data_IF_069675321720
#
_entry.id   IF_069675321720
#
_cell.length_a   1.000
_cell.length_b   1.000
_cell.length_c   1.000
_cell.angle_alpha   90.00
_cell.angle_beta   90.00
_cell.angle_gamma   90.00
#
_symmetry.space_group_name_H-M   'P 1'
#
loop_
_entity.id
_entity.type
_entity.pdbx_description
1 polymer ?
#
# COMPACT_ATOMS: atom_id res chain seq x y z
N UNK A 1 16.01 1.96 -14.93
CA UNK A 1 16.91 1.89 -13.20
C UNK A 1 18.04 1.32 -13.78
N UNK A 2 19.00 2.01 -12.73
CA UNK A 2 20.47 1.70 -12.81
C UNK A 2 20.72 0.00 -12.37
N UNK A 3 21.29 -0.62 -12.89
CA UNK A 3 21.37 -1.47 -12.78
C UNK A 3 22.00 -2.32 -11.08
N UNK A 4 23.25 -1.38 -11.13
CA UNK A 4 23.90 -1.22 -9.41
C UNK A 4 22.14 -1.17 -8.39
N UNK A 5 21.13 -0.16 -8.92
CA UNK A 5 20.35 -0.15 -7.78
C UNK A 5 19.14 -1.41 -7.90
N UNK A 6 19.28 -1.93 -8.46
CA UNK A 6 18.48 -2.92 -9.02
C UNK A 6 19.13 -4.15 -8.11
N UNK A 7 20.38 -4.51 -8.61
CA UNK A 7 20.96 -5.28 -7.61
C UNK A 7 21.11 -5.07 -6.08
N UNK A 8 21.38 -3.61 -5.59
CA UNK A 8 21.06 -3.25 -4.14
C UNK A 8 19.73 -3.83 -4.06
N UNK A 9 18.47 -3.39 -4.88
CA UNK A 9 17.25 -3.56 -3.95
C UNK A 9 16.70 -5.04 -3.77
N UNK A 10 17.45 -5.89 -5.08
CA UNK A 10 17.49 -7.10 -4.74
C UNK A 10 17.75 -7.64 -3.50
N UNK A 11 18.76 -7.12 -3.21
CA UNK A 11 19.52 -8.32 -1.72
C UNK A 11 18.96 -7.27 -0.50
N UNK A 12 18.31 -6.04 -0.73
CA UNK A 12 17.57 -5.52 0.30
C UNK A 12 16.09 -6.16 0.09
N UNK A 13 15.86 -6.27 -0.98
CA UNK A 13 14.29 -7.00 -0.86
C UNK A 13 14.66 -8.34 0.36
N UNK A 14 15.12 -9.51 0.32
CA UNK A 14 15.90 -10.42 0.85
C UNK A 14 15.39 -10.37 2.32
N UNK A 15 16.48 -9.33 2.92
CA UNK A 15 16.38 -8.65 3.94
C UNK A 15 14.81 -8.02 5.05
N UNK A 16 13.88 -7.27 3.74
CA UNK A 16 12.80 -7.22 4.33
C UNK A 16 11.97 -8.02 4.30
N UNK A 17 11.65 -9.31 3.30
CA UNK A 17 11.36 -11.08 3.70
C UNK A 17 11.28 -11.69 4.89
N UNK A 18 12.33 -11.12 5.05
CA UNK A 18 13.07 -11.68 6.58
C UNK A 18 12.68 -11.24 7.90
N UNK A 19 12.59 -9.75 7.50
CA UNK A 19 12.03 -9.14 8.52
C UNK A 19 10.15 -9.25 8.44
N UNK A 20 9.54 -9.37 7.46
CA UNK A 20 8.20 -9.59 7.25
C UNK A 20 7.83 -10.60 7.55
N UNK A 21 8.58 -11.93 7.39
CA UNK A 21 8.27 -13.29 8.32
C UNK A 21 8.67 -13.31 9.55
N UNK A 22 9.57 -12.87 10.00
CA UNK A 22 9.94 -12.58 11.65
C UNK A 22 8.43 -11.88 12.33
N UNK A 23 8.01 -11.02 11.62
CA UNK A 23 6.48 -10.10 11.90
C UNK A 23 4.89 -11.27 11.76
N UNK A 24 5.39 -12.45 11.01
CA UNK A 24 4.22 -13.28 11.01
C UNK A 24 3.61 -12.68 9.79
N UNK A 25 4.35 -12.01 8.75
CA UNK A 25 3.42 -11.33 7.72
C UNK A 25 4.52 -12.12 5.90
N UNK A 26 3.74 -12.58 5.51
CA UNK A 26 4.34 -12.80 3.97
C UNK A 26 5.06 -11.77 2.85
N UNK A 27 5.91 -12.34 2.44
CA UNK A 27 6.66 -11.11 1.84
C UNK A 27 7.15 -12.03 0.50
N UNK A 28 7.37 -10.93 -0.60
CA UNK A 28 7.65 -11.75 -2.09
C UNK A 28 8.61 -10.97 -2.77
N UNK A 29 9.37 -11.08 -3.40
CA UNK A 29 10.07 -9.73 -4.26
C UNK A 29 9.61 -10.35 -6.02
N UNK A 30 9.43 -9.39 -6.57
CA UNK A 30 9.38 -9.50 -7.64
C UNK A 30 10.03 -8.17 -8.68
N UNK A 31 10.76 -8.80 -9.60
CA UNK A 31 12.27 -8.07 -10.12
C UNK A 31 11.82 -6.95 -11.15
N UNK A 32 10.39 -7.21 -11.60
CA UNK A 32 9.56 -5.46 -12.24
C UNK A 32 8.10 -6.17 -11.92
N UNK A 33 7.34 -4.76 -12.77
CA UNK A 33 5.85 -4.79 -12.80
C UNK A 33 5.01 -6.04 -13.29
N UNK A 34 5.56 -6.58 -14.64
CA UNK A 34 4.72 -8.28 -15.06
C UNK A 34 5.04 -9.12 -13.84
N UNK A 35 6.45 -9.41 -13.25
CA UNK A 35 6.29 -10.41 -11.96
C UNK A 35 5.40 -10.00 -10.98
N UNK A 36 5.26 -8.96 -10.25
CA UNK A 36 4.83 -8.25 -9.59
C UNK A 36 2.98 -8.59 -10.04
N UNK A 37 2.42 -8.47 -11.39
CA UNK A 37 1.35 -8.79 -11.54
C UNK A 37 0.52 -10.38 -11.00
N UNK A 38 1.29 -10.90 -11.79
CA UNK A 38 1.57 -12.17 -11.41
C UNK A 38 1.54 -13.07 -10.35
N UNK A 39 2.57 -12.50 -9.78
CA UNK A 39 2.98 -12.68 -8.24
C UNK A 39 1.22 -12.54 -7.26
N UNK A 40 0.98 -11.09 -8.01
CA UNK A 40 -0.47 -10.76 -7.05
C UNK A 40 -1.77 -11.35 -7.47
N UNK A 41 -1.84 -11.81 -8.61
CA UNK A 41 -3.40 -12.78 -9.38
C UNK A 41 -2.75 -14.31 -8.47
N UNK A 42 -1.81 -15.08 -8.47
CA UNK A 42 -1.46 -16.00 -7.37
C UNK A 42 -2.08 -16.02 -6.72
N UNK A 43 -1.89 -14.65 -5.86
CA UNK A 43 -2.34 -14.81 -4.34
C UNK A 43 -4.05 -14.81 -4.06
N UNK A 44 -4.66 -14.11 -5.61
CA UNK A 44 -6.11 -14.12 -5.46
C UNK A 44 -6.82 -14.88 -6.12
N UNK A 45 -7.62 -15.79 -5.09
CA UNK A 45 -8.29 -16.92 -5.74
C UNK A 45 -9.55 -16.22 -6.38
N UNK A 46 -9.45 -17.09 -7.47
CA UNK A 46 -11.29 -16.66 -8.75
C UNK A 46 -12.11 -17.05 -7.61
N UNK A 47 -13.18 -15.64 -8.72
CA UNK A 47 -14.57 -15.92 -7.99
C UNK A 47 -14.38 -14.79 -6.17
N UNK A 48 -13.19 -14.70 -6.16
CA UNK A 48 -12.89 -13.70 -4.69
C UNK A 48 -13.59 -12.58 -4.98
N UNK A 49 -14.60 -11.64 -3.39
CA UNK A 49 -14.51 -10.27 -3.59
C UNK A 49 -13.20 -9.14 -2.98
N UNK A 50 -12.94 -8.66 -4.59
CA UNK A 50 -11.98 -7.49 -4.04
C UNK A 50 -12.10 -5.85 -4.08
N UNK A 51 -11.77 -5.71 -2.93
CA UNK A 51 -11.40 -4.32 -2.67
C UNK A 51 -10.18 -3.89 -2.92
N UNK A 52 -10.59 -2.51 -2.75
CA UNK A 52 -8.83 -1.44 -3.01
C UNK A 52 -9.05 -0.09 -2.22
N UNK A 53 -8.42 0.62 -1.64
CA UNK A 53 -8.02 1.66 -1.24
C UNK A 53 -7.36 2.20 -2.44
N UNK A 54 -6.89 3.19 -2.59
CA UNK A 54 -6.58 3.88 -3.66
C UNK A 54 -5.43 3.86 -3.60
N UNK A 55 -4.87 2.93 -4.69
CA UNK A 55 -3.65 2.24 -5.22
C UNK A 55 -3.12 2.47 -5.61
N UNK A 56 -2.54 3.56 -6.28
CA UNK A 56 -1.46 3.37 -7.30
C UNK A 56 -0.59 2.32 -8.04
N UNK A 57 0.22 2.05 -6.47
CA UNK A 57 1.29 0.85 -7.39
C UNK A 57 0.66 -0.36 -7.76
N UNK A 58 -0.92 -0.62 -7.08
CA UNK A 58 -1.94 -1.69 -8.07
C UNK A 58 -2.35 -1.29 -9.55
N UNK A 59 -2.02 -0.23 -10.11
CA UNK A 59 -3.06 0.54 -11.00
C UNK A 59 -1.57 0.30 -11.45
N UNK A 60 -0.13 0.91 -11.82
CA UNK A 60 1.04 0.73 -12.15
C UNK A 60 1.38 -0.47 -12.46
N UNK A 61 0.85 -1.80 -11.77
CA UNK A 61 1.35 -2.89 -12.15
C UNK A 61 0.10 -3.59 -13.28
N UNK A 62 -1.22 -3.05 -13.38
CA UNK A 62 -1.96 -3.59 -14.50
C UNK A 62 -2.99 -4.79 -13.42
N UNK A 63 -2.61 -4.23 -12.60
CA UNK A 63 -3.42 -5.66 -11.73
C UNK A 63 -4.73 -5.13 -11.85
N UNK A 64 -5.17 -3.52 -11.78
CA UNK A 64 -6.71 -3.31 -11.65
C UNK A 64 -7.62 -4.05 -12.67
N UNK A 65 -6.57 -3.15 -14.15
CA UNK A 65 -6.93 -4.26 -15.60
C UNK A 65 -7.45 -5.44 -15.29
N UNK A 66 -6.39 -6.17 -14.89
CA UNK A 66 -6.42 -7.77 -14.93
C UNK A 66 -7.78 -8.10 -14.34
N UNK A 67 -8.28 -7.58 -12.99
CA UNK A 67 -9.18 -8.01 -11.87
C UNK A 67 -10.14 -7.60 -12.67
N UNK A 68 -10.03 -6.69 -13.43
CA UNK A 68 -12.04 -6.28 -13.96
C UNK A 68 -12.34 -7.11 -15.29
N UNK A 69 -10.41 -7.43 -16.10
CA UNK A 69 -11.30 -8.55 -17.31
C UNK A 69 -11.37 -10.19 -16.78
N UNK A 70 -10.86 -10.53 -15.97
CA UNK A 70 -10.61 -11.62 -15.05
C UNK A 70 -12.07 -11.96 -14.65
N UNK A 71 -11.92 -13.35 -13.93
CA UNK A 71 -12.99 -13.89 -13.19
C UNK A 71 -13.09 -13.67 -11.93
N UNK A 72 -13.25 -12.52 -11.48
CA UNK A 72 -13.28 -11.79 -9.51
C UNK A 72 -14.34 -11.18 -9.69
N UNK A 73 -14.60 -10.85 -8.67
CA UNK A 73 -15.90 -9.68 -8.40
C UNK A 73 -15.12 -8.38 -7.69
N UNK A 74 -15.03 -7.98 -8.97
CA UNK A 74 -13.95 -6.34 -8.25
C UNK A 74 -15.12 -5.42 -7.57
N UNK A 75 -15.00 -4.84 -6.41
CA UNK A 75 -15.42 -4.10 -6.09
C UNK A 75 -15.53 -2.62 -6.29
N UNK A 76 -16.33 -1.62 -7.67
CA UNK A 76 -16.09 -0.65 -8.29
C UNK A 76 -17.05 0.13 -7.25
N UNK A 77 -15.73 0.64 -6.17
CA UNK A 77 -16.49 1.78 -5.61
C UNK A 77 -17.16 3.65 -5.76
N UNK A 78 -16.71 3.52 -7.25
CA UNK A 78 -17.03 4.54 -7.91
C UNK A 78 -19.24 4.60 -8.54
N UNK A 79 -19.08 3.32 -8.19
CA UNK A 79 -20.82 3.31 -8.41
C UNK A 79 -21.49 3.09 -7.10
N UNK A 80 -20.75 3.59 -5.87
CA UNK A 80 -20.93 3.31 -4.97
C UNK A 80 -21.24 4.49 -4.10
N UNK A 81 -22.08 4.76 -3.10
CA UNK A 81 -22.10 5.62 -1.88
C UNK A 81 -20.70 5.40 -1.42
N UNK A 82 -19.76 6.91 -0.68
CA UNK A 82 -18.56 6.31 0.20
C UNK A 82 -18.87 5.64 1.86
N UNK A 83 -20.14 5.60 2.11
CA UNK A 83 -20.37 4.35 3.09
C UNK A 83 -20.87 2.58 2.51
N UNK A 84 -21.69 2.47 1.38
CA UNK A 84 -21.61 1.48 0.66
C UNK A 84 -20.29 0.90 0.31
N UNK A 85 -19.68 1.80 -0.41
CA UNK A 85 -17.59 1.39 -0.90
C UNK A 85 -17.11 1.25 0.87
N UNK A 86 -17.65 1.53 1.83
CA UNK A 86 -16.40 1.57 2.71
C UNK A 86 -17.07 0.15 3.46
N UNK A 87 -18.42 0.05 3.49
CA UNK A 87 -18.75 -1.54 3.95
C UNK A 87 -18.28 -2.43 3.04
N UNK A 88 -18.78 -2.55 1.95
CA UNK A 88 -18.45 -3.35 0.94
C UNK A 88 -16.93 -4.07 0.65
N UNK A 89 -16.20 -2.75 1.15
CA UNK A 89 -14.53 -2.93 1.20
C UNK A 89 -14.17 -3.61 2.45
N UNK A 90 -14.83 -3.36 2.89
CA UNK A 90 -14.32 -4.12 4.34
C UNK A 90 -14.88 -5.22 4.91
N UNK A 91 -15.57 -5.82 3.71
CA UNK A 91 -16.44 -7.40 3.81
C UNK A 91 -15.73 -7.89 2.88
N UNK A 92 -15.28 -7.55 1.98
CA UNK A 92 -14.33 -8.45 0.72
C UNK A 92 -13.73 -9.33 1.27
N UNK A 93 -13.26 -10.15 0.46
CA UNK A 93 -12.71 -11.49 0.74
C UNK A 93 -10.12 -10.76 0.73
N UNK A 94 -10.12 -9.99 -0.05
CA UNK A 94 -9.25 -9.50 -0.52
C UNK A 94 -9.44 -7.92 -0.44
N UNK A 95 -8.21 -6.95 -0.15
CA UNK A 95 -7.80 -5.53 -0.08
C UNK A 95 -7.11 -5.41 -0.34
N UNK A 96 -6.52 -4.68 -1.76
CA UNK A 96 -5.41 -4.32 -2.25
C UNK A 96 -4.90 -2.96 -1.98
N UNK A 97 -4.00 -2.72 -1.28
CA UNK A 97 -3.37 -1.36 -0.89
C UNK A 97 -1.74 -1.18 -1.10
N UNK A 98 -1.04 -0.16 -0.95
CA UNK A 98 -0.03 0.13 -0.25
C UNK A 98 0.38 0.68 0.99
N UNK A 99 1.73 0.49 1.05
CA UNK A 99 2.41 1.17 2.64
C UNK A 99 2.80 2.88 1.54
N UNK A 100 2.88 3.45 2.73
CA UNK A 100 3.34 5.23 2.41
C UNK A 100 4.69 5.03 2.53
N UNK A 101 5.24 3.93 4.06
CA UNK A 101 6.36 3.75 3.30
C UNK A 101 6.52 2.08 4.42
N UNK A 102 7.89 1.82 4.62
CA UNK A 102 7.96 0.57 5.28
C UNK A 102 9.44 0.54 5.49
N UNK A 103 9.42 -0.36 6.69
CA UNK A 103 11.12 -0.21 7.15
C UNK A 103 12.02 -1.75 6.68
N UNK A 104 13.04 -1.66 6.73
CA UNK A 104 14.20 -2.46 5.99
C UNK A 104 14.14 -4.07 6.86
N UNK A 105 13.02 -4.06 8.22
CA UNK A 105 12.56 -5.16 8.87
C UNK A 105 11.33 -5.41 9.15
N UNK A 106 10.72 -4.70 8.34
CA UNK A 106 9.24 -5.47 7.65
C UNK A 106 8.40 -4.40 8.64
N UNK A 107 8.68 -2.99 8.92
CA UNK A 107 7.27 -2.62 9.65
C UNK A 107 7.01 -2.06 8.51
N UNK A 108 5.12 -1.88 8.49
CA UNK A 108 4.50 -1.15 7.25
C UNK A 108 3.78 0.60 8.10
N UNK A 109 3.94 1.71 7.24
CA UNK A 109 3.45 2.56 7.76
C UNK A 109 2.23 3.27 6.75
N UNK A 110 1.17 3.03 7.30
CA UNK A 110 0.45 4.12 6.48
C UNK A 110 -0.26 4.88 7.51
N UNK A 111 -0.37 6.81 6.36
CA UNK A 111 -1.23 7.77 6.76
C UNK A 111 -2.55 7.93 5.96
N UNK A 112 -3.78 8.30 7.17
CA UNK A 112 -4.90 8.38 6.08
C UNK A 112 -5.97 9.39 6.72
N UNK A 113 -5.99 10.00 5.94
CA UNK A 113 -7.48 10.95 6.42
C UNK A 113 -8.57 10.59 6.82
N UNK A 114 -9.51 9.47 6.19
CA UNK A 114 -10.50 9.08 6.48
C UNK A 114 -10.90 8.03 7.39
N UNK A 115 -9.29 7.62 7.44
CA UNK A 115 -9.56 5.50 8.15
C UNK A 115 -9.94 4.67 6.99
N UNK A 116 -10.66 4.97 6.05
CA UNK A 116 -11.29 4.04 5.37
C UNK A 116 -10.23 2.83 4.96
N UNK A 117 -9.01 3.18 4.70
CA UNK A 117 -8.34 2.23 4.15
C UNK A 117 -7.60 1.91 5.22
N UNK A 118 -7.30 2.25 6.21
CA UNK A 118 -6.41 1.79 7.77
C UNK A 118 -7.50 0.92 8.51
N UNK A 119 -8.41 1.49 8.64
CA UNK A 119 -9.15 0.11 9.15
C UNK A 119 -9.38 -1.00 8.23
N UNK A 120 -9.73 -1.41 6.76
CA UNK A 120 -9.73 -2.69 5.89
C UNK A 120 -8.13 -2.99 6.59
N UNK A 121 -6.79 -2.56 6.11
CA UNK A 121 -5.68 -2.95 6.90
C UNK A 121 -5.82 -3.72 7.61
N UNK A 122 -6.10 -2.46 9.00
CA UNK A 122 -5.81 -3.20 10.49
C UNK A 122 -6.72 -4.57 10.94
N UNK A 123 -8.24 -4.15 10.39
CA UNK A 123 -9.10 -5.63 10.85
C UNK A 123 -9.53 -5.79 9.59
N UNK A 124 -10.41 -5.03 8.47
CA UNK A 124 -10.81 -5.47 7.56
C UNK A 124 -10.93 -6.86 6.89
N UNK A 125 -10.64 -6.96 5.48
CA UNK A 125 -10.49 -8.38 4.80
C UNK A 125 -9.76 -9.16 5.35
N UNK A 126 -10.25 -10.72 5.04
CA UNK A 126 -9.18 -11.87 5.30
C UNK A 126 -7.58 -11.76 4.63
N UNK A 127 -7.85 -11.10 3.84
CA UNK A 127 -6.46 -11.08 3.51
C UNK A 127 -6.06 -9.91 2.46
N UNK A 128 -4.97 -9.18 2.75
CA UNK A 128 -4.76 -7.75 2.19
C UNK A 128 -3.19 -7.77 1.61
N UNK A 129 -3.07 -7.47 0.40
CA UNK A 129 -2.03 -7.50 0.00
C UNK A 129 -1.80 -6.02 -1.09
N UNK A 130 -0.44 -5.71 -0.13
CA UNK A 130 0.65 -4.73 -0.61
C UNK A 130 1.38 -4.64 -1.65
N UNK A 131 1.15 -4.10 -2.38
CA UNK A 131 2.00 -3.91 -3.30
C UNK A 131 2.74 -2.81 -3.33
N UNK A 132 4.50 -2.68 -3.06
CA UNK A 132 5.41 -2.57 -2.41
C UNK A 132 6.38 -1.98 -3.19
N UNK A 133 6.64 -0.89 -4.33
CA UNK A 133 8.11 -0.30 -4.91
C UNK A 133 9.09 -0.18 -3.65
N UNK A 134 10.43 -0.71 -4.53
CA UNK A 134 11.68 -0.65 -3.65
C UNK A 134 11.65 0.91 -2.94
N UNK A 135 11.15 1.94 -3.66
CA UNK A 135 11.39 3.35 -3.26
C UNK A 135 10.76 3.61 -2.02
N UNK A 136 10.05 2.91 -1.60
CA UNK A 136 8.92 3.31 -0.11
C UNK A 136 10.55 2.34 1.11
N UNK A 137 11.07 1.64 0.72
CA UNK A 137 11.82 1.05 1.61
C UNK A 137 12.67 1.84 2.16
N UNK A 138 12.83 2.21 3.91
CA UNK A 138 13.49 2.94 4.65
C UNK A 138 14.50 2.34 5.83
N UNK A 139 15.27 2.97 6.11
CA UNK A 139 15.82 2.31 7.22
C UNK A 139 15.40 1.38 8.36
N UNK A 140 14.69 2.59 8.72
CA UNK A 140 13.53 2.28 9.93
C UNK A 140 13.01 3.14 10.66
N UNK A 141 11.69 3.03 11.75
CA UNK A 141 10.34 3.48 11.56
C UNK A 141 10.66 4.80 11.48
N UNK A 142 11.74 5.58 12.03
CA UNK A 142 11.70 7.56 12.29
C UNK A 142 11.57 7.81 10.93
N UNK A 143 12.71 7.32 9.72
CA UNK A 143 12.80 7.25 8.58
C UNK A 143 11.59 7.19 7.44
N UNK A 144 10.64 5.84 7.97
CA UNK A 144 9.56 5.72 7.09
C UNK A 144 8.60 6.66 7.70
N UNK A 145 8.24 6.96 8.69
CA UNK A 145 7.20 7.95 9.25
C UNK A 145 7.81 9.69 8.36
N UNK A 146 8.99 9.86 8.70
CA UNK A 146 9.61 10.98 7.82
C UNK A 146 9.28 11.28 6.01
N UNK A 147 9.15 9.81 5.91
CA UNK A 147 9.28 9.56 4.10
C UNK A 147 7.51 9.45 4.08
N UNK A 148 6.82 9.00 4.90
CA UNK A 148 5.27 8.87 4.57
C UNK A 148 4.85 10.60 5.00
N UNK A 149 5.48 11.19 5.66
CA UNK A 149 5.18 12.66 5.70
C UNK A 149 5.26 13.85 4.89
N UNK A 150 6.55 13.56 4.80
CA UNK A 150 7.14 14.59 3.74
C UNK A 150 7.32 14.12 2.29
N UNK A 151 7.10 13.06 2.34
CA UNK A 151 7.33 12.68 0.37
C UNK A 151 5.65 12.32 0.25
N UNK A 152 5.27 11.11 0.37
CA UNK A 152 4.06 10.64 0.09
C UNK A 152 2.40 11.17 0.34
N UNK A 153 2.45 11.98 1.66
CA UNK A 153 1.34 12.92 2.01
C UNK A 153 2.04 13.88 1.13
N UNK A 154 2.34 14.93 0.84
CA UNK A 154 2.67 15.93 0.16
C UNK A 154 2.40 15.69 -1.32
N UNK A 155 2.62 14.57 -1.70
CA UNK A 155 2.51 14.20 -3.36
C UNK A 155 1.23 13.84 -3.23
N UNK A 156 0.41 13.12 -2.42
CA UNK A 156 -0.88 12.66 -2.34
C UNK A 156 -2.01 13.88 -2.35
N UNK A 157 -1.48 15.09 -1.84
CA UNK A 157 -1.94 16.48 -1.67
C UNK A 157 -2.26 17.07 -3.21
N UNK A 158 -1.75 16.79 -3.77
CA UNK A 158 -1.62 17.07 -5.56
C UNK A 158 -2.57 16.61 -5.87
N UNK A 159 -3.31 15.41 -5.82
CA UNK A 159 -4.53 14.67 -6.26
C UNK A 159 -6.01 15.05 -6.06
N UNK A 160 -6.37 15.90 -4.56
CA UNK A 160 -7.26 16.33 -3.98
C UNK A 160 -7.15 17.97 -4.36
N UNK A 161 -8.39 18.79 -3.99
CA UNK A 161 -9.07 20.26 -3.86
C UNK A 161 -8.88 20.17 -2.56
N UNK A 162 -7.60 20.80 -1.55
CA UNK A 162 -7.48 20.77 -0.38
C UNK A 162 -6.68 22.21 0.04
N UNK A 163 -6.79 22.53 0.99
CA UNK A 163 -6.07 23.89 0.98
C UNK A 163 -4.99 23.71 2.17
N UNK A 164 -4.04 22.65 2.37
CA UNK A 164 -3.21 22.48 3.55
C UNK A 164 -2.04 22.87 3.01
N UNK A 165 -0.77 23.83 4.07
CA UNK A 165 0.15 24.12 3.54
C UNK A 165 1.22 23.30 2.44
N UNK A 166 1.56 21.52 2.31
CA UNK A 166 1.85 20.74 1.75
C UNK A 166 1.90 20.75 0.40
N UNK A 167 0.56 21.41 -0.02
CA UNK A 167 -0.14 20.88 -1.68
C UNK A 167 0.70 22.67 -2.75
N UNK A 168 0.76 23.36 -1.00
CA UNK A 168 1.66 24.84 -2.06
C UNK A 168 2.96 24.96 -2.12
N UNK A 169 3.68 23.75 -0.88
CA UNK A 169 5.22 24.36 -0.60
C UNK A 169 5.73 22.88 -1.03
N UNK A 170 5.21 22.15 -1.04
CA UNK A 170 6.07 20.55 -0.94
C UNK A 170 6.50 19.48 0.15
N UNK A 171 5.95 20.52 0.98
CA UNK A 171 6.30 20.20 2.28
C UNK A 171 5.88 19.87 3.67
N UNK A 172 5.99 19.50 3.99
CA UNK A 172 4.94 18.83 5.72
C UNK A 172 4.75 19.68 6.64
N UNK A 173 4.07 20.37 7.16
CA UNK A 173 4.46 21.99 8.26
C UNK A 173 3.52 20.98 9.51
N UNK A 174 3.18 19.53 9.88
CA UNK A 174 2.43 18.95 10.74
C UNK A 174 1.12 19.87 10.64
N UNK A 175 0.28 20.02 9.90
CA UNK A 175 -0.69 21.18 9.82
C UNK A 175 -1.86 20.68 10.79
N UNK A 176 -2.31 21.39 11.28
CA UNK A 176 -3.76 20.88 11.95
C UNK A 176 -5.10 21.72 11.02
N UNK A 177 -4.70 21.66 9.74
CA UNK A 177 -5.85 22.19 8.69
C UNK A 177 -7.21 21.68 8.56
N UNK A 178 -7.98 21.92 8.28
CA UNK A 178 -9.24 21.39 8.66
C UNK A 178 -10.14 20.46 7.32
N UNK A 179 -9.05 20.63 6.12
CA UNK A 179 -8.47 19.71 4.89
C UNK A 179 -7.36 18.57 4.97
N UNK A 180 -6.85 18.45 5.94
CA UNK A 180 -5.49 17.48 6.47
C UNK A 180 -5.93 16.23 6.23
N UNK A 181 -5.30 15.66 5.27
CA UNK A 181 -5.16 14.42 5.05
C UNK A 181 -4.30 13.64 5.98
N UNK A 182 -3.66 13.72 7.02
CA UNK A 182 -2.69 13.17 7.86
C UNK A 182 -3.35 12.74 8.95
N UNK A 183 -4.93 12.75 9.06
CA UNK A 183 -5.57 12.40 10.44
C UNK A 183 -5.19 10.99 11.23
N UNK A 184 -4.95 10.13 10.59
CA UNK A 184 -4.55 8.98 11.60
C UNK A 184 -3.20 8.23 10.34
N UNK A 185 -2.16 8.05 11.56
CA UNK A 185 -0.88 6.69 11.21
C UNK A 185 -1.19 5.13 11.76
N UNK A 186 -1.62 4.31 10.77
CA UNK A 186 -0.88 3.49 11.29
C UNK A 186 0.33 2.14 11.00
N UNK A 187 0.98 2.18 12.18
CA UNK A 187 1.97 1.22 12.07
C UNK A 187 1.72 0.02 11.98
N UNK A 188 1.69 -1.05 11.15
CA UNK A 188 1.54 -2.19 11.36
C UNK A 188 2.68 -2.97 11.39
N UNK A 189 3.10 -3.29 12.91
CA UNK A 189 4.22 -4.26 13.48
C UNK A 189 4.40 -5.61 13.13
N UNK A 190 3.05 -6.36 13.39
CA UNK A 190 3.01 -7.62 13.50
C UNK A 190 1.64 -7.78 13.34
N UNK A 191 1.62 -9.22 12.13
CA UNK A 191 -0.03 -9.92 12.43
C UNK A 191 -0.16 -10.84 13.05
N UNK A 192 -0.99 -10.69 13.78
CA UNK A 192 -1.87 -11.41 14.87
C UNK A 192 -2.06 -13.42 13.95
N UNK A 193 -2.85 -12.73 12.86
CA UNK A 193 -3.29 -14.24 11.64
C UNK A 193 -2.45 -14.00 10.85
N UNK A 194 -2.00 -15.53 10.75
CA UNK A 194 -1.28 -16.15 9.53
C UNK A 194 -1.76 -16.12 8.23
N UNK A 195 -0.94 -15.96 7.57
CA UNK A 195 -1.61 -15.24 5.93
C UNK A 195 -2.56 -14.54 5.86
N UNK A 196 -2.94 -13.49 6.43
CA UNK A 196 -3.34 -12.58 6.03
C UNK A 196 -3.10 -11.13 5.66
N UNK A 197 -1.65 -10.98 5.82
CA UNK A 197 -0.47 -10.07 5.33
C UNK A 197 0.29 -10.54 4.40
N UNK A 198 0.18 -9.95 2.69
CA UNK A 198 1.31 -10.57 1.57
C UNK A 198 1.35 -8.76 1.48
N UNK A 199 2.79 -8.92 1.22
CA UNK A 199 3.88 -7.73 0.81
C UNK A 199 4.71 -8.47 -0.33
N UNK A 200 4.26 -7.47 -1.47
CA UNK A 200 4.99 -7.80 -3.12
C UNK A 200 5.88 -6.89 -3.04
N UNK A 201 7.17 -6.90 -2.73
CA UNK A 201 7.76 -5.79 -2.88
C UNK A 201 8.68 -5.52 -4.61
N UNK A 202 8.37 -4.98 -5.16
CA UNK A 202 8.56 -4.75 -6.27
C UNK A 202 10.05 -3.51 -6.72
N UNK A 203 11.25 -4.34 -8.03
CA UNK A 203 11.95 -3.92 -7.99
C UNK A 203 11.87 -2.54 -8.91
N UNK A 204 10.97 -1.70 -8.38
CA UNK A 204 11.17 -0.57 -9.09
C UNK A 204 10.26 0.62 -8.17
N UNK A 205 10.47 2.11 -9.27
CA UNK A 205 9.47 2.97 -8.43
C UNK A 205 7.97 3.08 -8.59
N UNK A 206 7.61 2.59 -7.42
CA UNK A 206 5.88 3.05 -7.64
C UNK A 206 5.30 3.47 -6.73
N UNK A 207 4.34 4.21 -7.38
CA UNK A 207 3.73 5.38 -6.65
C UNK A 207 4.18 5.85 -5.24
N UNK A 208 3.86 6.79 -4.87
CA UNK A 208 4.57 7.63 -3.59
C UNK A 208 4.48 7.55 -2.31
#
# INVERSE_FOLDING_TARGET
MDENVKKRNEVLAQTVIKGLQSRNMSGYYAEDKEAALKQALELIDEESTIAMGDCHSAQEIGLVEALKEGNYNYIDRSKMTPREGLLASYDADVFLSSANAMTSDGILVNIDGNSNRVSCIAQGPKKVIFIVGMNKVCSDLDSAMKRARNIAAPTNAQNFDVKTPCKTTGKCFDCKSPDTLCCQSLITRYSRHVGRIHVILVNDTLGY
#
